data_IF_034135068136
#
_entry.id   IF_034135068136
#
_cell.length_a   1.000
_cell.length_b   1.000
_cell.length_c   1.000
_cell.angle_alpha   90.00
_cell.angle_beta   90.00
_cell.angle_gamma   90.00
#
_symmetry.space_group_name_H-M   'P 1'
#
loop_
_entity.id
_entity.type
_entity.pdbx_description
1 polymer ?
#
# COMPACT_ATOMS: atom_id res chain seq x y z
N UNK A 1 47.76 -51.64 44.84
CA UNK A 1 48.30 -52.71 44.00
C UNK A 1 47.58 -53.91 43.10
N UNK A 2 47.24 -53.08 42.13
CA UNK A 2 47.30 -54.30 41.05
C UNK A 2 45.71 -55.28 40.95
N UNK A 3 44.81 -54.97 40.46
CA UNK A 3 44.62 -55.25 38.88
C UNK A 3 43.76 -56.17 38.50
N UNK A 4 42.59 -56.23 37.89
CA UNK A 4 42.26 -56.69 36.76
C UNK A 4 41.54 -58.41 37.16
N UNK A 5 40.51 -58.77 37.34
CA UNK A 5 40.17 -59.72 36.24
C UNK A 5 38.84 -59.54 35.64
N UNK A 6 38.09 -59.20 34.63
CA UNK A 6 38.07 -60.18 33.31
C UNK A 6 36.61 -61.26 33.86
N UNK A 7 35.72 -60.97 32.60
CA UNK A 7 34.99 -61.89 32.41
C UNK A 7 33.33 -62.31 32.82
N UNK A 8 32.37 -61.69 31.81
CA UNK A 8 31.32 -62.84 31.50
C UNK A 8 30.66 -64.52 32.13
N UNK A 9 29.93 -64.55 32.37
CA UNK A 9 29.07 -65.45 31.69
C UNK A 9 27.42 -65.17 32.46
N UNK A 10 26.47 -65.14 31.34
CA UNK A 10 25.13 -65.90 31.61
C UNK A 10 24.42 -66.48 33.02
N UNK A 11 23.53 -66.15 32.66
CA UNK A 11 21.79 -66.62 33.69
C UNK A 11 21.15 -65.80 34.23
N UNK A 12 20.02 -65.45 33.56
CA UNK A 12 18.29 -64.79 34.07
C UNK A 12 18.20 -65.68 35.32
N UNK A 13 18.01 -64.92 36.64
CA UNK A 13 16.92 -65.63 37.71
C UNK A 13 16.73 -64.33 37.86
N UNK A 14 15.40 -64.22 37.77
CA UNK A 14 14.57 -63.33 38.33
C UNK A 14 14.27 -63.66 39.99
N UNK A 15 14.20 -62.51 40.72
CA UNK A 15 13.15 -61.65 41.60
C UNK A 15 13.59 -60.38 42.05
N UNK A 16 12.63 -59.51 42.37
CA UNK A 16 12.32 -58.91 43.38
C UNK A 16 12.96 -57.47 43.87
N UNK A 17 12.99 -56.27 42.83
CA UNK A 17 13.34 -55.05 43.30
C UNK A 17 11.92 -54.33 43.23
N UNK A 18 11.62 -53.38 44.16
CA UNK A 18 10.75 -52.65 43.80
C UNK A 18 11.24 -51.10 43.47
N UNK A 19 10.13 -50.62 42.10
CA UNK A 19 10.68 -49.12 42.29
C UNK A 19 8.98 -48.69 41.97
N UNK A 20 9.25 -47.64 42.28
CA UNK A 20 8.10 -46.70 42.53
C UNK A 20 8.22 -46.02 41.24
N UNK A 21 7.71 -46.30 39.92
CA UNK A 21 7.27 -45.62 38.96
C UNK A 21 6.15 -44.47 39.18
N UNK A 22 7.18 -43.20 39.51
CA UNK A 22 6.15 -42.26 39.34
C UNK A 22 5.16 -42.32 37.80
N UNK A 23 4.41 -42.20 37.45
CA UNK A 23 4.29 -42.23 36.37
C UNK A 23 3.63 -40.98 36.09
N UNK A 24 4.17 -40.46 35.47
CA UNK A 24 4.45 -38.44 34.63
C UNK A 24 3.45 -39.28 33.40
N UNK A 25 2.21 -38.47 33.67
CA UNK A 25 1.61 -38.49 32.44
C UNK A 25 1.63 -37.03 32.02
N UNK A 26 2.89 -37.62 30.94
CA UNK A 26 3.18 -36.90 30.08
C UNK A 26 2.18 -36.42 29.13
N UNK A 27 0.91 -35.34 29.06
CA UNK A 27 -0.20 -34.84 28.54
C UNK A 27 0.37 -33.99 27.45
N UNK A 28 1.32 -34.64 26.36
CA UNK A 28 1.11 -33.98 25.25
C UNK A 28 -0.49 -33.25 24.77
N UNK A 29 -0.43 -32.12 24.96
CA UNK A 29 -1.78 -31.46 24.73
C UNK A 29 -0.87 -31.15 23.43
N UNK A 30 -0.93 -31.70 21.97
CA UNK A 30 -1.10 -31.11 20.59
C UNK A 30 -1.79 -30.31 20.72
N UNK A 31 -1.89 -28.65 20.73
CA UNK A 31 -2.01 -27.74 20.42
C UNK A 31 -2.01 -27.71 19.12
N UNK A 32 -2.80 -28.54 18.10
CA UNK A 32 -2.89 -28.45 16.25
C UNK A 32 -3.39 -26.97 16.00
N UNK A 33 -2.13 -26.24 15.86
CA UNK A 33 -2.54 -24.82 15.68
C UNK A 33 -3.03 -24.75 14.39
N UNK A 34 -4.39 -25.06 14.37
CA UNK A 34 -5.25 -24.67 13.37
C UNK A 34 -4.95 -23.60 12.01
N UNK A 35 -3.79 -23.53 11.27
CA UNK A 35 -3.12 -22.40 10.54
C UNK A 35 -3.93 -22.61 9.30
N UNK A 36 -4.85 -21.73 9.86
CA UNK A 36 -6.27 -21.61 8.98
C UNK A 36 -5.64 -20.41 7.70
N UNK A 37 -5.06 -20.75 6.46
CA UNK A 37 -4.52 -20.31 5.08
C UNK A 37 -5.36 -19.41 4.91
N UNK A 38 -5.32 -18.24 5.04
CA UNK A 38 -6.62 -16.88 4.50
C UNK A 38 -6.03 -17.07 3.18
N UNK A 39 -7.18 -17.45 2.60
CA UNK A 39 -7.35 -17.12 0.97
C UNK A 39 -7.10 -16.11 0.85
N UNK A 40 -6.56 -15.82 -0.63
CA UNK A 40 -5.88 -14.29 -0.83
C UNK A 40 -7.52 -14.06 -1.71
N UNK A 41 -7.46 -12.90 -1.32
CA UNK A 41 -8.94 -12.48 -2.01
C UNK A 41 -9.19 -12.55 -3.42
N UNK A 42 -10.15 -12.43 -3.84
CA UNK A 42 -10.81 -12.68 -5.29
C UNK A 42 -10.85 -11.46 -6.15
N UNK A 43 -9.89 -11.31 -7.35
CA UNK A 43 -10.04 -9.93 -7.47
C UNK A 43 -11.26 -9.65 -8.75
N UNK A 44 -11.25 -8.39 -9.43
CA UNK A 44 -12.41 -8.23 -10.25
C UNK A 44 -13.80 -8.89 -10.11
N UNK A 45 -13.62 -9.26 -9.23
CA UNK A 45 -15.21 -9.64 -8.63
C UNK A 45 -15.44 -10.88 -9.22
N UNK A 46 -14.44 -11.85 -9.22
CA UNK A 46 -14.68 -12.78 -10.09
C UNK A 46 -14.26 -12.56 -11.76
N UNK A 47 -14.55 -11.41 -12.28
CA UNK A 47 -14.20 -11.19 -13.39
C UNK A 47 -12.56 -11.54 -14.12
N UNK A 48 -12.50 -11.94 -15.43
CA UNK A 48 -11.39 -12.44 -16.25
C UNK A 48 -10.67 -11.11 -16.81
N UNK A 49 -9.36 -11.12 -16.07
CA UNK A 49 -8.77 -10.00 -16.29
C UNK A 49 -8.24 -9.64 -18.16
N UNK A 50 -7.75 -11.17 -18.41
CA UNK A 50 -7.33 -10.96 -19.71
C UNK A 50 -8.60 -10.68 -21.00
N UNK A 51 -9.93 -11.29 -20.42
CA UNK A 51 -10.56 -10.57 -21.20
C UNK A 51 -11.44 -9.42 -21.54
N UNK A 52 -11.05 -8.68 -19.62
CA UNK A 52 -11.19 -7.11 -20.04
C UNK A 52 -10.16 -6.83 -20.52
N UNK A 53 -8.76 -6.38 -20.65
CA UNK A 53 -8.35 -6.12 -21.55
C UNK A 53 -7.72 -6.24 -22.66
N UNK A 54 -8.07 -7.46 -23.13
CA UNK A 54 -7.74 -7.87 -24.96
C UNK A 54 -9.08 -7.61 -25.52
N UNK A 55 -10.35 -8.06 -24.74
CA UNK A 55 -11.70 -7.86 -25.00
C UNK A 55 -12.66 -6.77 -25.09
N UNK A 56 -12.18 -6.28 -23.97
CA UNK A 56 -13.02 -4.92 -22.97
C UNK A 56 -14.65 -6.01 -22.67
N UNK A 57 -14.20 -7.01 -22.26
CA UNK A 57 -16.06 -7.69 -21.75
C UNK A 57 -15.59 -7.96 -20.59
N UNK A 58 -16.89 -7.72 -20.07
CA UNK A 58 -16.70 -8.82 -18.59
C UNK A 58 -17.03 -10.16 -18.70
N UNK A 59 -16.28 -10.92 -18.54
CA UNK A 59 -16.69 -12.33 -18.69
C UNK A 59 -16.48 -13.01 -17.36
N UNK A 60 -17.13 -13.84 -16.43
CA UNK A 60 -17.21 -14.50 -15.32
C UNK A 60 -15.72 -15.43 -15.40
N UNK A 61 -14.91 -15.71 -14.55
CA UNK A 61 -14.45 -16.58 -14.45
C UNK A 61 -14.56 -18.26 -13.66
N UNK A 62 -14.04 -18.98 -13.77
CA UNK A 62 -14.38 -20.04 -13.19
C UNK A 62 -13.37 -20.43 -11.74
N UNK A 63 -13.50 -21.09 -10.39
CA UNK A 63 -12.74 -21.08 -9.37
C UNK A 63 -11.80 -22.58 -9.96
N UNK A 64 -12.10 -23.29 -10.82
CA UNK A 64 -10.91 -24.34 -11.51
C UNK A 64 -9.92 -23.68 -12.62
N UNK A 65 -10.14 -22.65 -12.91
CA UNK A 65 -9.57 -21.80 -13.89
C UNK A 65 -8.62 -20.40 -12.96
N UNK A 66 -8.12 -20.71 -11.95
CA UNK A 66 -7.34 -19.64 -10.84
C UNK A 66 -6.12 -19.50 -11.23
N UNK A 67 -5.75 -18.43 -11.42
CA UNK A 67 -4.22 -18.06 -10.48
C UNK A 67 -4.35 -16.94 -9.48
N UNK A 68 -3.11 -17.13 -8.31
CA UNK A 68 -3.17 -16.06 -7.41
C UNK A 68 -1.49 -15.53 -7.97
N UNK A 69 -1.71 -14.12 -8.06
CA UNK A 69 -0.68 -13.01 -8.25
C UNK A 69 -1.27 -12.12 -7.42
N UNK A 70 0.49 -11.30 -6.85
CA UNK A 70 0.41 -9.89 -5.82
C UNK A 70 -0.95 -10.37 -4.89
N UNK A 71 -1.07 -11.41 -3.95
CA UNK A 71 -2.00 -11.52 -3.31
C UNK A 71 -3.34 -12.01 -3.59
N UNK A 72 -3.72 -11.89 -5.15
CA UNK A 72 -5.13 -12.13 -5.40
C UNK A 72 -5.15 -13.30 -6.19
N UNK A 73 -6.23 -13.62 -6.27
CA UNK A 73 -7.01 -14.33 -6.97
C UNK A 73 -7.76 -14.13 -8.68
N UNK A 74 -7.01 -14.52 -9.81
CA UNK A 74 -7.55 -14.01 -10.78
C UNK A 74 -8.71 -15.55 -10.96
N UNK A 75 -9.94 -15.54 -11.47
CA UNK A 75 -10.34 -16.41 -12.24
C UNK A 75 -10.68 -16.36 -13.44
N UNK A 76 -10.51 -17.47 -14.72
CA UNK A 76 -10.79 -16.81 -15.90
C UNK A 76 -12.08 -18.21 -16.65
N UNK A 77 -12.38 -18.19 -17.59
CA UNK A 77 -13.01 -19.00 -18.28
C UNK A 77 -13.09 -20.07 -18.91
N UNK A 78 -11.66 -20.50 -19.12
CA UNK A 78 -11.03 -21.72 -19.77
C UNK A 78 -9.23 -21.96 -19.17
N UNK A 79 -8.78 -22.85 -19.50
CA UNK A 79 -7.27 -23.24 -19.44
C UNK A 79 -6.73 -22.06 -20.43
N UNK A 80 -7.11 -22.07 -21.60
CA UNK A 80 -6.41 -21.21 -22.14
C UNK A 80 -6.09 -19.38 -21.76
N UNK A 81 -7.41 -19.15 -21.58
CA UNK A 81 -7.24 -17.77 -21.01
C UNK A 81 -5.96 -17.57 -19.62
N UNK A 82 -6.72 -18.85 -18.64
CA UNK A 82 -5.73 -19.20 -17.77
C UNK A 82 -4.09 -19.12 -18.41
N UNK A 83 -3.71 -19.50 -19.10
CA UNK A 83 -1.92 -19.59 -19.98
C UNK A 83 -2.13 -18.25 -20.26
N UNK A 84 -2.48 -17.56 -20.73
CA UNK A 84 -2.24 -15.69 -21.20
C UNK A 84 -1.55 -15.49 -20.63
N UNK A 85 -2.83 -15.44 -18.95
CA UNK A 85 -2.65 -14.81 -17.47
C UNK A 85 -0.87 -15.35 -17.32
N UNK A 86 -0.86 -16.27 -17.30
CA UNK A 86 0.59 -16.67 -16.42
C UNK A 86 1.49 -16.32 -17.45
N UNK A 87 1.74 -16.67 -18.55
CA UNK A 87 2.69 -15.78 -19.09
C UNK A 87 3.45 -14.59 -19.40
N UNK A 88 2.40 -13.66 -19.20
CA UNK A 88 2.49 -12.41 -18.63
C UNK A 88 1.69 -11.79 -18.00
N UNK A 89 1.18 -11.84 -16.37
CA UNK A 89 0.27 -11.60 -15.58
C UNK A 89 0.31 -9.94 -15.61
N UNK A 90 1.56 -9.15 -15.44
CA UNK A 90 1.73 -7.71 -15.62
C UNK A 90 0.89 -6.99 -16.47
N UNK A 91 1.14 -7.40 -17.56
CA UNK A 91 -0.13 -6.84 -18.67
C UNK A 91 -1.49 -7.01 -18.67
N UNK A 92 -2.07 -7.61 -17.82
CA UNK A 92 -3.70 -8.04 -17.23
C UNK A 92 -4.44 -7.75 -15.95
N UNK A 93 -3.30 -7.56 -14.97
CA UNK A 93 -3.92 -6.86 -13.82
C UNK A 93 -4.06 -5.48 -14.14
N UNK A 94 -5.19 -5.43 -13.05
CA UNK A 94 -5.52 -3.78 -13.10
C UNK A 94 -4.85 -3.22 -12.59
N UNK A 95 -4.57 -1.84 -13.16
CA UNK A 95 -3.57 -0.57 -12.62
C UNK A 95 -3.95 -0.63 -11.03
N UNK A 96 -2.94 -0.32 -10.23
CA UNK A 96 -3.27 -0.16 -8.16
C UNK A 96 -3.69 -1.10 -8.25
N UNK A 97 -3.47 -2.55 -8.54
CA UNK A 97 -4.04 -3.99 -7.90
C UNK A 97 -6.07 -3.78 -8.12
N UNK A 98 -6.47 -3.03 -8.67
CA UNK A 98 -7.79 -2.58 -8.79
C UNK A 98 -8.40 -1.59 -8.04
N UNK A 99 -7.33 -0.76 -7.05
CA UNK A 99 -7.56 0.53 -6.62
C UNK A 99 -7.78 1.12 -7.03
N UNK A 100 -8.37 2.62 -6.80
CA UNK A 100 -8.56 4.04 -7.99
C UNK A 100 -7.59 4.61 -7.82
N UNK A 101 -7.20 4.76 -9.07
CA UNK A 101 -5.76 5.40 -9.26
C UNK A 101 -5.99 7.31 -9.11
N UNK A 102 -7.12 7.57 -8.82
CA UNK A 102 -7.58 9.20 -8.90
C UNK A 102 -7.82 9.14 -7.05
N UNK A 103 -7.72 8.68 -6.71
CA UNK A 103 -7.91 8.22 -5.21
C UNK A 103 -6.59 8.20 -4.46
N UNK A 104 -6.19 7.37 -5.16
CA UNK A 104 -4.77 7.28 -4.60
C UNK A 104 -3.78 8.43 -5.01
N UNK A 105 -4.29 9.25 -5.86
CA UNK A 105 -3.09 10.43 -6.16
C UNK A 105 -4.11 11.59 -5.13
N UNK A 106 -5.00 11.68 -5.09
CA UNK A 106 -5.77 12.77 -4.17
C UNK A 106 -5.63 12.60 -2.42
N UNK A 107 -5.61 11.58 -2.08
CA UNK A 107 -5.65 11.18 -0.86
C UNK A 107 -4.46 10.07 -0.31
N UNK A 108 -2.90 10.99 -1.02
CA UNK A 108 -1.53 10.52 -0.60
C UNK A 108 -1.68 9.11 -0.52
N UNK A 109 -1.82 8.09 -1.62
CA UNK A 109 -1.79 7.19 -1.27
C UNK A 109 -2.87 6.19 -0.58
N UNK A 110 -3.86 6.39 -0.52
CA UNK A 110 -4.56 5.94 0.24
C UNK A 110 -5.61 4.76 -1.11
N UNK A 111 -5.74 3.70 -0.91
CA UNK A 111 -5.87 2.61 -1.01
C UNK A 111 -7.69 2.46 -1.50
N UNK A 112 -8.45 2.81 -2.32
CA UNK A 112 -9.75 2.61 -1.91
C UNK A 112 -10.25 1.81 -3.43
N UNK A 113 -10.59 0.67 -2.80
CA UNK A 113 -10.88 -0.39 -4.19
C UNK A 113 -12.45 0.17 -5.17
N UNK A 114 -11.88 0.40 -6.67
CA UNK A 114 -12.33 0.10 -7.32
C UNK A 114 -13.95 -0.82 -7.74
N UNK A 115 -15.02 -0.66 -8.60
CA UNK A 115 -15.48 -1.73 -8.82
C UNK A 115 -15.48 -1.83 -10.33
N UNK A 116 -15.73 -3.43 -10.92
CA UNK A 116 -16.08 -3.67 -12.41
C UNK A 116 -17.28 -2.89 -13.31
N UNK A 117 -18.39 -2.24 -12.57
CA UNK A 117 -19.44 -1.44 -13.00
C UNK A 117 -18.75 -0.08 -13.01
N UNK A 118 -17.57 0.33 -13.22
CA UNK A 118 -16.93 1.51 -13.02
C UNK A 118 -15.48 1.59 -13.45
N UNK A 119 -15.03 0.77 -14.85
CA UNK A 119 -14.08 0.29 -15.63
C UNK A 119 -14.08 1.72 -16.53
N UNK A 120 -12.43 1.66 -16.62
CA UNK A 120 -11.97 2.88 -17.68
C UNK A 120 -11.15 2.05 -18.46
N UNK A 121 -10.65 2.00 -19.79
CA UNK A 121 -9.68 1.57 -20.27
C UNK A 121 -8.36 2.70 -20.97
N UNK A 122 -7.16 2.53 -20.50
CA UNK A 122 -6.29 3.53 -20.78
C UNK A 122 -4.69 2.93 -21.11
N UNK A 123 -4.35 2.74 -22.35
CA UNK A 123 -2.85 2.99 -23.03
C UNK A 123 -3.03 1.05 -22.83
N UNK A 124 -3.68 0.48 -23.11
CA UNK A 124 -4.13 -0.86 -23.20
C UNK A 124 -4.06 -1.38 -21.26
N UNK A 125 -4.13 -0.53 -20.28
CA UNK A 125 -4.49 -1.36 -19.47
C UNK A 125 -6.16 -0.88 -18.75
N UNK A 126 -5.79 -1.20 -17.96
CA UNK A 126 -7.75 -1.47 -16.89
C UNK A 126 -7.76 -0.75 -15.75
N UNK A 127 -8.21 0.23 -15.52
CA UNK A 127 -8.66 0.73 -14.38
C UNK A 127 -9.80 1.38 -13.78
N UNK A 128 -10.21 0.77 -12.66
CA UNK A 128 -11.17 0.51 -11.58
C UNK A 128 -11.74 1.61 -10.68
N UNK A 129 -12.87 2.47 -10.86
CA UNK A 129 -13.27 3.81 -9.86
C UNK A 129 -14.21 3.11 -8.91
N UNK A 130 -14.45 3.64 -7.56
CA UNK A 130 -15.58 3.42 -6.55
C UNK A 130 -17.49 3.37 -6.88
N UNK A 131 -16.88 4.64 -7.84
CA UNK A 131 -18.08 4.91 -8.63
C UNK A 131 -18.06 5.83 -10.00
N UNK A 132 -19.23 6.32 -10.38
CA UNK A 132 -19.06 7.14 -12.15
C UNK A 132 -18.75 8.29 -11.73
N UNK A 133 -18.53 8.76 -10.61
CA UNK A 133 -18.16 10.48 -10.59
C UNK A 133 -16.85 10.59 -10.31
N UNK A 134 -15.64 9.50 -9.85
CA UNK A 134 -14.36 9.37 -10.37
C UNK A 134 -14.28 8.81 -11.36
N UNK A 135 -15.02 7.58 -11.97
CA UNK A 135 -14.37 7.31 -13.01
C UNK A 135 -14.15 8.24 -14.07
N UNK A 136 -15.40 9.45 -14.13
CA UNK A 136 -15.79 10.91 -14.88
C UNK A 136 -14.03 11.66 -14.85
N UNK A 137 -13.58 11.94 -13.36
CA UNK A 137 -12.57 12.46 -13.00
C UNK A 137 -11.27 11.70 -13.86
N UNK A 138 -11.28 10.43 -14.09
CA UNK A 138 -10.11 9.94 -14.30
C UNK A 138 -10.41 10.23 -15.91
N UNK A 139 -11.47 10.22 -16.82
CA UNK A 139 -11.99 9.90 -17.89
C UNK A 139 -11.45 11.09 -18.72
N UNK A 140 -11.25 12.25 -17.74
CA UNK A 140 -11.21 13.70 -18.72
C UNK A 140 -9.69 13.81 -18.94
N UNK A 141 -9.04 13.50 -17.56
CA UNK A 141 -7.62 13.74 -17.50
C UNK A 141 -6.55 12.64 -17.76
N UNK A 142 -6.77 11.27 -17.82
CA UNK A 142 -6.26 10.01 -17.66
C UNK A 142 -4.79 9.90 -17.78
N UNK A 143 -3.80 11.01 -18.13
CA UNK A 143 -2.41 10.77 -18.15
C UNK A 143 -2.01 10.92 -16.75
N UNK A 144 -3.10 12.42 -16.07
CA UNK A 144 -2.46 12.76 -14.72
C UNK A 144 -2.41 11.33 -13.76
N UNK A 145 -3.29 10.44 -14.02
CA UNK A 145 -3.28 9.14 -13.15
C UNK A 145 -3.32 8.35 -13.65
N UNK A 146 -2.87 7.95 -14.71
CA UNK A 146 -2.51 6.50 -14.86
C UNK A 146 -1.26 5.98 -14.73
N UNK A 147 -0.52 6.93 -14.39
CA UNK A 147 1.33 6.33 -14.07
C UNK A 147 1.12 6.44 -12.43
N UNK A 148 0.06 6.91 -11.01
CA UNK A 148 0.33 6.88 -9.98
C UNK A 148 0.61 5.65 -9.42
N UNK A 149 0.80 4.43 -10.01
CA UNK A 149 1.37 3.08 -9.65
C UNK A 149 2.56 2.79 -9.81
N UNK A 150 3.49 3.94 -10.85
CA UNK A 150 4.79 3.67 -11.10
C UNK A 150 5.52 3.95 -10.27
N UNK A 151 5.95 3.09 -9.96
CA UNK A 151 6.91 2.75 -8.63
C UNK A 151 8.60 4.02 -9.15
N UNK A 152 9.04 4.75 -7.94
CA UNK A 152 10.43 5.09 -8.22
C UNK A 152 10.51 6.10 -9.31
N UNK A 153 9.17 6.75 -10.06
CA UNK A 153 9.13 7.42 -10.99
C UNK A 153 9.52 6.73 -12.40
N UNK A 154 9.57 5.47 -12.17
CA UNK A 154 10.24 4.58 -13.74
C UNK A 154 11.71 3.82 -13.20
N UNK A 155 12.12 4.57 -12.28
CA UNK A 155 14.18 4.58 -12.23
C UNK A 155 13.64 2.99 -11.37
N UNK A 156 14.78 2.18 -11.99
CA UNK A 156 15.21 0.74 -11.03
C UNK A 156 15.71 1.01 -9.71
N UNK A 157 14.84 0.19 -8.90
CA UNK A 157 14.78 -0.26 -7.32
C UNK A 157 15.98 -0.58 -7.02
N UNK A 158 16.05 -1.58 -7.55
CA UNK A 158 17.46 -2.64 -7.33
C UNK A 158 18.69 -1.81 -7.92
N UNK A 159 19.17 -0.98 -8.82
CA UNK A 159 20.12 -0.45 -9.31
C UNK A 159 20.16 0.95 -8.08
N UNK A 160 19.46 1.56 -7.90
CA UNK A 160 19.87 2.51 -6.59
C UNK A 160 20.11 1.62 -5.03
N UNK A 161 18.88 0.37 -4.65
CA UNK A 161 19.50 -0.49 -3.95
C UNK A 161 20.86 -0.76 -3.59
N UNK A 162 21.65 -1.29 -5.00
CA UNK A 162 22.47 -2.19 -4.58
C UNK A 162 23.54 -1.10 -5.22
N UNK A 163 23.63 -0.27 -5.91
CA UNK A 163 24.58 0.52 -6.73
C UNK A 163 24.94 1.60 -6.89
N UNK A 164 23.86 2.38 -6.23
CA UNK A 164 23.64 3.56 -5.83
C UNK A 164 22.76 4.91 -7.03
N UNK A 165 23.03 3.94 -8.16
CA UNK A 165 22.62 4.74 -9.52
C UNK A 165 21.48 4.78 -9.81
N UNK A 166 21.07 5.58 -9.86
CA UNK A 166 19.39 5.97 -10.76
C UNK A 166 19.93 5.85 -12.49
N UNK A 167 19.18 4.91 -12.59
CA UNK A 167 19.04 4.08 -13.95
C UNK A 167 17.68 3.87 -14.48
N UNK A 168 16.83 4.66 -15.62
CA UNK A 168 15.70 4.79 -15.62
C UNK A 168 15.61 2.98 -16.49
N UNK A 169 14.28 2.24 -15.91
CA UNK A 169 13.84 1.33 -15.76
C UNK A 169 12.86 1.14 -17.62
N UNK A 170 12.72 0.01 -17.94
CA UNK A 170 12.05 0.00 -19.34
C UNK A 170 10.93 -1.11 -19.08
N UNK A 171 9.30 -0.19 -20.20
CA UNK A 171 8.34 -1.05 -19.54
C UNK A 171 8.29 -2.34 -19.57
N UNK A 172 9.22 -2.92 -21.07
CA UNK A 172 9.37 -4.22 -21.30
C UNK A 172 9.80 -4.82 -19.82
N UNK A 173 10.63 -4.52 -19.35
CA UNK A 173 10.85 -5.38 -17.80
C UNK A 173 10.18 -4.47 -16.82
N UNK A 174 9.13 -5.01 -16.70
CA UNK A 174 8.40 -4.64 -15.11
C UNK A 174 7.54 -5.61 -14.34
N UNK A 175 8.11 -5.79 -13.52
CA UNK A 175 7.14 -6.35 -12.46
C UNK A 175 6.51 -5.75 -11.66
N UNK A 176 5.33 -6.50 -11.04
CA UNK A 176 4.45 -5.68 -9.86
C UNK A 176 4.60 -6.27 -8.45
N UNK A 177 4.52 -5.80 -7.87
CA UNK A 177 4.38 -6.13 -6.12
C UNK A 177 3.88 -4.85 -5.62
N UNK A 178 2.44 -5.19 -4.68
CA UNK A 178 1.58 -4.68 -3.88
C UNK A 178 0.90 -3.58 -4.68
N UNK A 179 0.69 -4.52 -5.88
CA UNK A 179 -0.33 -3.10 -6.72
C UNK A 179 1.17 -2.16 -7.60
N UNK A 180 1.96 -1.99 -7.49
CA UNK A 180 2.82 -0.79 -7.86
C UNK A 180 3.66 -1.50 -8.87
N UNK A 181 4.01 -0.80 -10.16
CA UNK A 181 4.79 -1.23 -11.17
C UNK A 181 6.24 -0.45 -10.73
N UNK A 182 7.13 -1.87 -11.08
CA UNK A 182 8.63 -1.25 -10.93
C UNK A 182 9.01 -1.69 -12.55
N UNK A 183 9.88 -0.73 -13.03
CA UNK A 183 10.93 -0.81 -14.34
C UNK A 183 12.11 -1.14 -13.93
N UNK A 184 12.68 -2.00 -14.72
CA UNK A 184 13.97 -2.72 -15.01
C UNK A 184 15.08 -2.52 -16.17
N UNK A 185 16.00 -2.13 -16.10
CA UNK A 185 16.66 -1.84 -17.31
C UNK A 185 17.32 -2.97 -18.13
N UNK A 186 16.83 -4.55 -17.77
CA UNK A 186 16.62 -5.30 -17.86
C UNK A 186 16.43 -6.40 -17.45
N UNK A 187 15.96 -8.42 -18.20
CA UNK A 187 15.38 -9.03 -17.59
C UNK A 187 16.10 -9.59 -16.23
N UNK A 188 16.73 -9.65 -16.59
CA UNK A 188 18.10 -10.31 -15.29
C UNK A 188 17.72 -8.95 -13.91
N UNK A 189 17.62 -8.15 -14.03
CA UNK A 189 18.09 -7.12 -13.06
C UNK A 189 16.39 -6.94 -12.25
N UNK A 190 15.20 -7.42 -13.26
CA UNK A 190 14.02 -7.61 -12.70
C UNK A 190 13.75 -8.78 -11.81
N UNK A 191 14.24 -10.04 -12.65
CA UNK A 191 14.39 -11.50 -11.88
C UNK A 191 14.97 -11.26 -10.65
N UNK A 192 15.91 -10.26 -10.34
CA UNK A 192 16.54 -10.06 -8.82
C UNK A 192 15.81 -9.53 -7.95
N UNK A 193 14.96 -8.37 -8.74
CA UNK A 193 13.75 -7.55 -7.80
C UNK A 193 12.78 -9.11 -7.49
N UNK A 194 12.61 -9.72 -8.30
CA UNK A 194 11.34 -10.78 -8.06
C UNK A 194 11.61 -12.02 -6.94
N UNK A 195 13.24 -11.90 -6.59
CA UNK A 195 13.06 -13.12 -6.27
C UNK A 195 13.26 -12.40 -4.18
N UNK A 196 13.30 -11.15 -4.36
CA UNK A 196 13.28 -10.80 -3.37
C UNK A 196 12.62 -9.07 -2.71
N UNK A 197 11.63 -9.40 -3.58
CA UNK A 197 11.22 -7.71 -3.97
C UNK A 197 10.71 -6.87 -2.44
N UNK A 198 10.39 -7.59 -1.34
CA UNK A 198 10.42 -7.00 0.51
C UNK A 198 11.43 -6.49 0.64
N UNK A 199 12.91 -7.12 0.01
CA UNK A 199 13.96 -6.70 0.50
C UNK A 199 14.10 -5.06 -0.18
N UNK A 200 13.93 -5.27 -1.45
CA UNK A 200 14.27 -3.92 -1.90
C UNK A 200 12.93 -2.66 -1.88
N UNK A 201 12.37 -3.22 -1.41
CA UNK A 201 10.90 -1.85 -0.86
C UNK A 201 11.04 -1.40 0.44
N UNK A 202 11.61 -2.39 1.69
CA UNK A 202 11.76 -1.79 2.57
C UNK A 202 12.93 -1.10 2.61
N UNK A 203 13.77 -1.14 2.16
CA UNK A 203 14.81 -0.61 1.58
C UNK A 203 14.33 1.05 1.24
N UNK A 204 13.56 0.86 0.67
CA UNK A 204 13.11 2.32 -0.27
C UNK A 204 12.61 3.33 1.25
N UNK A 205 11.37 2.26 2.18
CA UNK A 205 11.09 2.73 3.20
C UNK A 205 12.04 3.13 4.28
N UNK A 206 12.91 2.53 4.66
CA UNK A 206 13.70 2.51 5.59
C UNK A 206 15.09 3.94 5.37
N UNK A 207 15.31 4.31 3.59
CA UNK A 207 15.86 5.07 3.48
C UNK A 207 14.67 6.41 2.70
N UNK A 208 13.53 6.33 2.66
CA UNK A 208 12.80 7.34 2.45
C UNK A 208 12.33 7.79 4.34
N UNK A 209 13.04 6.79 5.45
CA UNK A 209 12.97 7.48 6.93
C UNK A 209 14.34 7.89 7.28
N UNK A 210 15.00 7.39 6.03
CA UNK A 210 16.42 8.29 6.71
C UNK A 210 16.58 9.33 5.88
N UNK A 211 16.14 9.78 4.75
CA UNK A 211 16.09 11.01 3.87
C UNK A 211 14.73 11.78 3.83
N UNK A 212 13.77 11.50 5.01
CA UNK A 212 13.06 12.56 5.60
C UNK A 212 13.96 12.44 6.95
N UNK A 213 15.17 13.61 7.06
CA UNK A 213 16.21 14.20 7.88
C UNK A 213 15.25 13.64 8.78
N UNK A 214 15.75 13.94 10.23
CA UNK A 214 15.77 14.17 11.81
C UNK A 214 15.11 15.55 11.15
N UNK A 215 13.88 15.74 12.15
CA UNK A 215 12.94 16.74 11.57
C UNK A 215 13.57 17.99 11.64
N UNK A 216 13.47 18.66 10.32
CA UNK A 216 14.69 19.90 10.11
C UNK A 216 13.38 20.68 10.97
N UNK A 217 14.39 21.66 11.33
CA UNK A 217 14.03 22.61 12.82
C UNK A 217 12.62 23.55 12.27
N UNK A 218 11.72 22.96 13.19
CA UNK A 218 10.67 23.25 12.74
C UNK A 218 10.24 24.26 12.38
N UNK A 219 9.91 24.99 11.51
CA UNK A 219 9.77 26.33 11.02
C UNK A 219 8.51 26.64 11.51
N UNK A 220 8.56 27.97 12.37
CA UNK A 220 7.64 28.21 12.81
C UNK A 220 6.98 29.05 11.42
N UNK A 221 5.44 29.01 11.28
CA UNK A 221 4.94 29.76 10.24
C UNK A 221 3.89 30.45 10.90
N UNK A 222 4.12 32.33 9.86
CA UNK A 222 2.78 32.63 10.68
C UNK A 222 2.17 33.01 9.46
N UNK A 223 0.96 32.72 9.50
CA UNK A 223 -0.12 32.98 8.04
C UNK A 223 -1.14 33.71 8.13
N UNK A 224 -1.65 34.77 7.26
CA UNK A 224 -3.22 35.37 7.17
C UNK A 224 -3.32 35.02 6.05
N UNK A 225 -5.14 34.42 6.16
CA UNK A 225 -5.59 34.20 4.67
C UNK A 225 -7.12 34.33 5.40
N UNK A 226 -7.83 33.77 4.58
CA UNK A 226 -9.58 33.39 4.85
C UNK A 226 -9.58 31.60 5.01
N UNK A 227 -10.65 31.12 5.68
CA UNK A 227 -10.93 30.03 6.10
C UNK A 227 -11.77 29.52 4.94
N UNK A 228 -11.61 27.94 4.71
CA UNK A 228 -11.84 27.16 3.61
C UNK A 228 -12.15 25.53 4.12
N UNK A 229 -13.11 24.68 3.36
CA UNK A 229 -13.39 23.32 3.51
C UNK A 229 -12.04 22.60 2.88
N UNK A 230 -10.87 21.83 3.89
CA UNK A 230 -9.61 21.83 3.41
C UNK A 230 -10.22 20.36 2.05
N UNK A 231 -11.00 19.49 2.72
CA UNK A 231 -11.48 18.22 1.33
C UNK A 231 -11.91 19.34 0.28
N UNK A 232 -13.32 19.51 0.59
CA UNK A 232 -14.46 20.15 0.02
C UNK A 232 -13.69 20.74 -1.41
N UNK A 233 -13.29 22.00 -0.95
CA UNK A 233 -12.54 23.11 -1.92
C UNK A 233 -11.47 22.72 -2.01
N UNK A 234 -10.62 22.26 -1.51
CA UNK A 234 -8.94 21.83 -2.37
C UNK A 234 -8.80 19.99 -2.35
N UNK A 235 -9.72 19.37 -2.15
CA UNK A 235 -9.17 18.27 -2.24
C UNK A 235 -7.81 17.40 -1.49
N UNK A 236 -7.82 18.22 -0.14
CA UNK A 236 -6.97 17.82 0.24
C UNK A 236 -7.08 18.14 1.84
N UNK A 237 -7.17 16.65 3.07
CA UNK A 237 -6.93 16.23 3.80
C UNK A 237 -6.11 16.05 5.26
N UNK A 238 -6.43 16.38 6.69
CA UNK A 238 -5.48 16.43 7.61
C UNK A 238 -4.70 15.01 7.10
N UNK A 239 -3.67 15.05 7.97
CA UNK A 239 -2.27 14.41 8.15
C UNK A 239 -2.83 13.25 9.02
N UNK A 240 -2.90 13.73 10.57
CA UNK A 240 -3.67 12.91 11.69
C UNK A 240 -4.89 12.03 10.99
N UNK A 241 -6.03 12.83 10.45
CA UNK A 241 -6.98 12.27 10.54
C UNK A 241 -7.26 12.44 9.20
N UNK A 242 -6.95 11.62 7.95
CA UNK A 242 -7.78 11.72 6.57
C UNK A 242 -9.35 11.33 6.46
N UNK A 243 -10.17 11.31 7.25
CA UNK A 243 -11.70 10.98 7.38
C UNK A 243 -11.77 12.34 7.43
N UNK A 244 -11.07 12.99 7.72
CA UNK A 244 -11.66 14.66 8.48
C UNK A 244 -12.06 15.50 7.18
N UNK A 245 -13.08 16.58 7.41
CA UNK A 245 -12.87 17.43 6.06
C UNK A 245 -12.09 18.44 5.94
N UNK A 246 -11.37 18.76 7.56
CA UNK A 246 -10.42 19.77 7.97
C UNK A 246 -10.62 21.51 7.55
N UNK A 247 -10.00 21.89 8.45
CA UNK A 247 -10.25 23.55 8.35
C UNK A 247 -8.48 23.39 7.21
N UNK A 248 -8.66 24.43 6.08
CA UNK A 248 -7.64 25.24 5.31
C UNK A 248 -8.15 26.84 5.37
N UNK A 249 -6.92 27.31 5.47
CA UNK A 249 -6.61 28.75 5.38
C UNK A 249 -5.79 28.90 4.04
N UNK A 250 -6.60 29.53 3.44
CA UNK A 250 -6.07 30.29 1.63
C UNK A 250 -5.13 31.28 2.13
N UNK A 251 -4.14 31.52 2.13
CA UNK A 251 -2.84 32.61 2.14
C UNK A 251 -3.14 33.54 1.31
N UNK A 252 -2.41 34.37 1.12
CA UNK A 252 -2.74 36.02 0.42
C UNK A 252 -1.61 35.11 -0.98
N UNK A 253 -0.53 34.43 -0.34
CA UNK A 253 0.36 33.96 -1.26
C UNK A 253 0.13 32.71 -2.08
N UNK A 254 -1.07 32.23 -2.24
CA UNK A 254 -2.05 31.69 -2.66
C UNK A 254 -1.64 29.71 -2.30
N UNK A 255 -1.15 29.58 -1.36
CA UNK A 255 -0.66 28.74 -0.61
C UNK A 255 -2.35 28.36 0.32
N UNK A 256 -2.41 26.78 0.36
CA UNK A 256 -3.26 26.27 1.16
C UNK A 256 -2.27 25.46 2.24
N UNK A 257 -3.20 26.14 3.01
CA UNK A 257 -2.64 25.40 4.94
C UNK A 257 -3.93 24.91 5.35
N UNK A 258 -3.46 23.53 5.73
CA UNK A 258 -4.24 22.62 6.11
C UNK A 258 -3.76 22.68 7.83
N UNK A 259 -5.29 23.01 8.98
CA UNK A 259 -5.00 23.38 10.32
C UNK A 259 -5.35 22.25 10.82
N UNK A 260 -4.53 20.87 11.33
CA UNK A 260 -4.76 19.99 11.64
C UNK A 260 -5.24 20.04 13.18
N UNK A 261 -5.87 19.07 13.56
CA UNK A 261 -6.85 19.16 15.10
C UNK A 261 -7.73 20.06 15.13
N UNK A 262 -8.24 21.04 13.97
CA UNK A 262 -9.10 22.02 14.05
C UNK A 262 -10.67 21.86 14.39
N UNK A 263 -10.56 20.96 14.00
CA UNK A 263 -12.05 20.14 14.83
C UNK A 263 -12.18 20.27 16.16
N UNK A 264 -11.52 19.89 16.96
CA UNK A 264 -11.04 19.78 18.53
C UNK A 264 -10.98 20.73 18.81
N UNK A 265 -10.13 21.35 18.73
CA UNK A 265 -9.16 22.71 19.56
C UNK A 265 -10.33 24.22 18.43
N UNK A 266 -10.70 24.12 18.18
CA UNK A 266 -11.41 25.77 17.89
C UNK A 266 -12.47 24.81 16.77
N UNK A 267 -13.80 24.52 17.09
CA UNK A 267 -14.75 23.28 16.81
C UNK A 267 -15.99 24.58 16.17
N UNK A 268 -16.15 25.80 16.74
CA UNK A 268 -17.13 27.07 16.20
C UNK A 268 -16.41 27.55 14.82
N UNK A 269 -14.84 28.11 14.91
CA UNK A 269 -14.14 28.18 13.41
C UNK A 269 -14.22 26.64 12.59
N UNK A 270 -14.39 25.47 13.06
CA UNK A 270 -13.83 24.28 11.83
C UNK A 270 -15.84 24.35 11.47
N UNK A 271 -17.00 24.59 12.23
CA UNK A 271 -18.47 24.55 11.74
C UNK A 271 -18.31 25.98 10.52
N UNK A 272 -17.86 26.89 10.73
CA UNK A 272 -18.06 27.85 10.07
C UNK A 272 -16.64 28.19 9.24
N UNK A 273 -15.92 27.22 8.78
CA UNK A 273 -14.98 26.84 7.75
C UNK A 273 -15.10 27.55 6.37
N UNK A 274 -16.83 27.46 6.23
CA UNK A 274 -17.23 27.77 4.95
C UNK A 274 -17.53 29.15 4.49
N UNK A 275 -17.52 29.87 6.02
CA UNK A 275 -17.99 31.19 5.64
C UNK A 275 -16.60 32.36 5.52
N UNK A 276 -15.35 31.79 4.94
CA UNK A 276 -14.10 32.50 4.05
C UNK A 276 -13.78 33.85 5.53
N UNK A 277 -14.06 33.06 7.21
CA UNK A 277 -13.41 34.42 7.81
C UNK A 277 -11.69 34.32 7.88
N UNK A 278 -11.68 35.55 7.98
CA UNK A 278 -10.40 36.34 7.95
C UNK A 278 -9.50 35.53 9.05
N UNK A 279 -8.99 34.72 8.88
CA UNK A 279 -7.73 34.19 9.90
C UNK A 279 -6.20 34.70 10.01
N UNK A 280 -5.42 34.55 11.29
CA UNK A 280 -4.13 34.54 11.89
C UNK A 280 -3.60 33.23 12.30
N UNK A 281 -3.02 32.38 11.84
CA UNK A 281 -2.45 31.29 12.16
C UNK A 281 -1.03 30.99 12.79
N UNK A 282 -0.59 31.04 13.98
CA UNK A 282 0.62 30.72 13.38
C UNK A 282 1.05 28.87 13.91
N UNK A 283 1.92 28.36 13.28
CA UNK A 283 2.02 27.16 13.56
C UNK A 283 3.34 26.25 13.37
N UNK A 284 3.13 25.30 13.63
CA UNK A 284 4.68 24.25 13.25
C UNK A 284 3.95 24.05 11.77
N UNK A 285 5.12 24.15 11.08
CA UNK A 285 4.95 23.21 10.23
C UNK A 285 5.24 21.73 9.79
N UNK A 286 4.55 21.17 9.78
CA UNK A 286 4.96 19.43 9.76
C UNK A 286 4.91 18.87 8.32
N UNK A 287 4.02 19.22 7.28
CA UNK A 287 4.46 18.86 5.78
C UNK A 287 4.08 19.82 4.80
N UNK A 288 4.61 19.61 3.69
CA UNK A 288 4.40 20.27 2.24
C UNK A 288 4.86 19.51 1.23
N UNK A 289 3.30 19.73 0.16
CA UNK A 289 3.32 19.10 -0.75
C UNK A 289 2.73 19.72 -2.12
N UNK A 290 4.07 20.83 -3.10
CA UNK A 290 2.69 21.61 -3.91
C UNK A 290 2.36 22.85 -2.90
N UNK A 291 1.70 23.41 -3.59
CA UNK A 291 0.60 24.38 -2.87
C UNK A 291 0.56 24.02 -1.18
N UNK A 292 0.43 22.97 -1.03
CA UNK A 292 -0.86 22.60 0.46
C UNK A 292 0.52 22.61 1.62
N UNK A 293 0.41 22.96 2.89
CA UNK A 293 1.11 23.32 3.78
C UNK A 293 0.33 22.44 4.55
N UNK A 294 0.61 21.91 5.69
CA UNK A 294 0.33 21.48 6.98
C UNK A 294 0.69 22.09 8.25
N UNK A 295 0.11 22.47 9.16
CA UNK A 295 0.40 23.59 10.07
C UNK A 295 -0.25 22.66 11.51
N UNK A 296 0.85 21.93 12.37
CA UNK A 296 0.31 21.90 13.39
C UNK A 296 0.00 23.51 14.49
N UNK A 297 -1.25 23.76 14.52
CA UNK A 297 -1.41 25.46 15.33
C UNK A 297 -1.02 25.36 16.50
N UNK A 298 -0.47 26.82 17.01
CA UNK A 298 -0.08 26.93 18.13
C UNK A 298 -1.32 28.35 18.47
N UNK A 299 -1.36 28.92 17.35
CA UNK A 299 -2.64 29.79 17.43
C UNK A 299 -3.21 30.18 16.81
N UNK A 300 -4.28 30.42 16.34
CA UNK A 300 -5.42 30.77 15.71
C UNK A 300 -6.12 31.84 16.11
N UNK A 301 -5.92 33.34 15.62
CA UNK A 301 -6.34 34.21 15.57
C UNK A 301 -7.65 34.60 14.72
N UNK A 302 -8.89 35.04 15.05
CA UNK A 302 -10.00 35.28 13.95
C UNK A 302 -10.34 36.80 13.99
N UNK A 303 -9.67 37.72 12.67
CA UNK A 303 -9.63 38.64 12.48
C UNK A 303 -11.62 39.26 12.97
N UNK A 304 -11.50 39.97 13.46
CA UNK A 304 -12.88 40.84 13.52
C UNK A 304 -13.12 41.80 12.29
#
# INVERSE_FOLDING_TARGET
MFQEMQMNLFRNVMTAAVLLSMVYVSGAVNAAESSQKKEAPVALDGNCAVCLVSGKKVVSGKPEFSVVYDGQTYLFPSEEVKQKFQAAPEKYVPALKGDCTVCYAHHDGLRNPGKIDHISFYEGRVFLFPNQSIKAVFDKSPAEYADVDLACDGKCIVCKVDGGKDVPGKPEFTAIYQGLRYQFPSQAVMQKFQKDSAKYVASLTAKKVSTTGAPAASELVSISGTTGCAACEYGVHPKQDPDELGLAVKSNDGKIYVIEGAHASHPDLYKSRFQSLKVSVKGKQIANKGKFVWLKPQSIDTAQ
#
